data_IF_773959918101
#
_entry.id   IF_773959918101
#
_cell.length_a   1.000
_cell.length_b   1.000
_cell.length_c   1.000
_cell.angle_alpha   90.00
_cell.angle_beta   90.00
_cell.angle_gamma   90.00
#
_symmetry.space_group_name_H-M   'P 1'
#
loop_
_entity.id
_entity.type
_entity.pdbx_description
1 polymer ?
#
# COMPACT_ATOMS: atom_id res chain seq x y z
N UNK A 1 31.64 -63.27 51.20
CA UNK A 1 30.56 -63.11 50.20
C UNK A 1 30.29 -61.45 50.34
N UNK A 2 30.67 -60.92 49.71
CA UNK A 2 30.64 -59.72 49.85
C UNK A 2 29.13 -58.99 48.87
N UNK A 3 28.09 -58.31 49.19
CA UNK A 3 26.80 -57.98 48.34
C UNK A 3 27.60 -57.18 47.72
N UNK A 4 27.22 -56.91 45.82
CA UNK A 4 27.71 -56.20 45.16
C UNK A 4 26.89 -54.59 45.43
N UNK A 5 27.66 -53.60 45.34
CA UNK A 5 27.24 -52.20 45.57
C UNK A 5 26.47 -51.90 44.98
N UNK A 6 25.35 -51.19 44.08
CA UNK A 6 24.95 -51.16 43.55
C UNK A 6 24.68 -48.94 43.39
N UNK A 7 26.14 -48.72 42.69
CA UNK A 7 26.17 -47.10 42.40
C UNK A 7 24.97 -46.78 41.29
N UNK A 8 23.98 -46.39 41.62
CA UNK A 8 23.07 -45.65 40.92
C UNK A 8 22.94 -43.88 40.81
N UNK A 9 23.55 -44.08 39.40
CA UNK A 9 24.28 -42.38 39.34
C UNK A 9 22.92 -41.98 38.65
N UNK A 10 22.33 -40.77 39.58
CA UNK A 10 20.76 -39.99 39.31
C UNK A 10 21.57 -39.14 38.15
N UNK A 11 21.69 -38.99 37.14
CA UNK A 11 21.91 -38.18 36.19
C UNK A 11 21.06 -36.73 36.45
N UNK A 12 21.12 -35.75 36.87
CA UNK A 12 19.84 -34.76 37.20
C UNK A 12 18.95 -34.60 36.15
N UNK A 13 17.38 -34.29 36.04
CA UNK A 13 16.63 -35.13 35.10
C UNK A 13 16.76 -33.72 34.56
N UNK A 14 17.39 -32.82 33.56
CA UNK A 14 17.59 -31.99 33.13
C UNK A 14 16.07 -31.56 32.30
N UNK A 15 15.62 -33.08 31.48
CA UNK A 15 14.71 -32.51 30.37
C UNK A 15 13.37 -31.94 31.07
N UNK A 16 13.31 -31.61 31.94
CA UNK A 16 12.11 -30.62 31.23
C UNK A 16 12.24 -29.21 31.51
N UNK A 17 13.69 -28.79 31.92
CA UNK A 17 14.33 -27.52 31.60
C UNK A 17 14.63 -27.03 30.38
N UNK A 18 15.13 -28.42 29.20
CA UNK A 18 15.28 -28.22 27.92
C UNK A 18 13.73 -28.09 27.15
N UNK A 19 12.81 -28.51 27.52
CA UNK A 19 11.40 -29.12 27.07
C UNK A 19 10.64 -27.49 27.50
N UNK A 20 11.03 -26.52 28.33
CA UNK A 20 10.39 -25.51 28.99
C UNK A 20 11.23 -24.71 27.75
N UNK A 21 12.48 -24.60 27.52
CA UNK A 21 13.11 -23.52 26.78
C UNK A 21 13.02 -23.60 25.51
N UNK A 22 12.69 -24.99 25.26
CA UNK A 22 12.01 -25.35 23.56
C UNK A 22 10.46 -24.78 23.38
N UNK A 23 9.95 -24.93 24.35
CA UNK A 23 8.49 -23.85 24.24
C UNK A 23 8.75 -22.70 24.15
N UNK A 24 9.46 -22.17 25.02
CA UNK A 24 9.62 -20.68 24.99
C UNK A 24 10.29 -20.16 23.86
N UNK A 25 11.05 -20.87 23.08
CA UNK A 25 11.91 -20.66 21.74
C UNK A 25 10.42 -20.84 20.81
N UNK A 26 9.88 -21.86 20.74
CA UNK A 26 8.94 -22.10 19.31
C UNK A 26 7.40 -20.77 19.89
N UNK A 27 7.36 -20.52 20.80
CA UNK A 27 6.37 -19.44 21.02
C UNK A 27 6.95 -17.82 20.41
N UNK A 28 8.35 -17.81 21.04
CA UNK A 28 8.76 -16.43 20.73
C UNK A 28 8.77 -16.45 19.05
N UNK A 29 9.41 -17.89 18.02
CA UNK A 29 9.54 -17.58 16.98
C UNK A 29 7.49 -17.66 16.52
N UNK A 30 6.73 -17.94 16.59
CA UNK A 30 6.18 -17.82 16.09
C UNK A 30 5.26 -16.16 16.34
N UNK A 31 5.36 -16.06 17.73
CA UNK A 31 5.52 -14.68 17.88
C UNK A 31 5.68 -13.04 17.05
N UNK A 32 7.33 -13.82 16.45
CA UNK A 32 8.11 -12.80 15.78
C UNK A 32 7.74 -13.27 14.66
N UNK A 33 7.22 -14.98 13.91
CA UNK A 33 6.97 -14.55 12.11
C UNK A 33 4.85 -14.01 12.25
N UNK A 34 4.26 -14.13 13.36
CA UNK A 34 3.25 -13.49 13.68
C UNK A 34 3.36 -11.29 13.14
N UNK A 35 4.40 -11.03 13.77
CA UNK A 35 4.27 -9.84 14.15
C UNK A 35 5.21 -9.19 12.68
N UNK A 36 5.99 -10.26 12.18
CA UNK A 36 6.70 -9.81 10.74
C UNK A 36 5.50 -9.93 9.81
N UNK A 37 4.65 -10.76 10.01
CA UNK A 37 3.53 -10.92 9.20
C UNK A 37 2.56 -9.66 9.19
N UNK A 38 2.37 -8.72 10.29
CA UNK A 38 1.64 -7.92 10.30
C UNK A 38 2.35 -6.11 9.26
N UNK A 39 1.92 -6.25 8.30
CA UNK A 39 2.35 -5.34 7.20
C UNK A 39 1.00 -4.02 6.80
N UNK A 40 1.56 -3.00 6.69
CA UNK A 40 0.62 -2.12 6.18
C UNK A 40 0.89 -1.46 4.81
N UNK A 41 -0.34 -1.75 4.42
CA UNK A 41 0.17 -0.99 2.28
C UNK A 41 -0.18 0.70 2.24
N UNK A 42 -0.03 1.19 1.47
CA UNK A 42 -0.31 2.54 1.86
C UNK A 42 -0.43 3.10 0.37
N UNK A 43 -2.40 3.08 -0.10
CA UNK A 43 -2.59 3.23 -1.22
C UNK A 43 -2.73 5.14 -1.26
N UNK A 44 -2.03 5.52 -2.46
CA UNK A 44 -2.20 7.20 -2.51
C UNK A 44 -2.77 6.80 -3.44
N UNK A 45 -4.41 7.64 -3.30
CA UNK A 45 -5.14 7.93 -4.92
C UNK A 45 -5.16 9.49 -4.82
N UNK A 46 -4.96 9.53 -6.32
CA UNK A 46 -5.13 11.16 -6.98
C UNK A 46 -5.93 11.24 -7.87
N UNK A 47 -6.53 12.28 -8.12
CA UNK A 47 -7.74 12.66 -8.97
C UNK A 47 -6.84 13.38 -10.35
N UNK A 48 -6.88 13.33 -11.19
CA UNK A 48 -5.86 14.20 -12.44
C UNK A 48 -7.05 15.37 -12.06
N UNK A 49 -6.14 16.41 -12.56
CA UNK A 49 -6.61 18.21 -12.59
C UNK A 49 -6.87 18.66 -13.59
N UNK A 50 -8.24 19.47 -13.94
CA UNK A 50 -8.73 20.36 -14.99
C UNK A 50 -9.36 19.82 -16.08
N UNK A 51 -10.08 20.06 -17.05
CA UNK A 51 -10.31 19.98 -18.26
C UNK A 51 -10.28 20.78 -18.45
N UNK A 52 -9.56 21.54 -19.58
CA UNK A 52 -9.25 22.26 -21.07
C UNK A 52 -11.41 22.59 -21.53
N UNK A 53 -11.86 23.39 -20.80
CA UNK A 53 -13.24 23.85 -21.37
C UNK A 53 -12.91 23.57 -22.94
N UNK A 54 -13.79 22.30 -24.02
CA UNK A 54 -14.38 22.84 -24.96
C UNK A 54 -12.95 21.33 -25.34
N UNK A 55 -13.62 20.54 -26.01
CA UNK A 55 -13.59 19.35 -27.12
C UNK A 55 -12.50 18.34 -26.83
N UNK A 56 -13.35 17.40 -27.34
CA UNK A 56 -12.74 15.40 -27.22
C UNK A 56 -13.13 14.99 -25.64
N UNK A 57 -13.68 13.81 -26.33
CA UNK A 57 -13.80 12.97 -25.21
C UNK A 57 -11.90 12.56 -25.00
N UNK A 58 -12.13 12.74 -23.89
CA UNK A 58 -10.29 13.03 -22.81
C UNK A 58 -9.09 13.80 -23.39
N UNK A 59 -9.95 15.27 -22.85
CA UNK A 59 -8.82 16.41 -23.34
C UNK A 59 -7.51 16.05 -22.31
N UNK A 60 -6.59 16.73 -22.94
CA UNK A 60 -5.30 16.28 -22.00
C UNK A 60 -5.23 17.46 -20.76
N UNK A 61 -3.85 17.42 -20.47
CA UNK A 61 -3.58 18.23 -19.02
C UNK A 61 -3.76 19.95 -19.18
N UNK A 62 -3.93 20.49 -18.59
CA UNK A 62 -3.93 21.90 -18.42
C UNK A 62 -2.44 22.33 -17.92
N UNK A 63 -1.72 23.08 -18.53
CA UNK A 63 -0.58 23.93 -17.99
C UNK A 63 -0.35 23.82 -16.30
N UNK A 64 -1.10 24.28 -16.01
CA UNK A 64 -1.59 24.22 -14.42
C UNK A 64 -1.50 23.08 -13.53
N UNK A 65 -2.41 21.97 -14.15
CA UNK A 65 -2.03 19.91 -13.81
C UNK A 65 -0.58 19.70 -14.19
N UNK A 66 0.16 20.08 -14.79
CA UNK A 66 1.74 19.62 -15.51
C UNK A 66 2.09 20.31 -14.26
N UNK A 67 2.37 21.28 -13.90
CA UNK A 67 3.25 22.01 -12.86
C UNK A 67 2.55 21.22 -11.91
N UNK A 68 1.52 21.14 -11.34
CA UNK A 68 0.85 19.97 -10.14
C UNK A 68 1.62 18.55 -9.99
N UNK A 69 1.66 18.21 -11.44
CA UNK A 69 2.25 16.49 -11.87
C UNK A 69 3.58 16.66 -11.43
N UNK A 70 4.23 17.46 -11.94
CA UNK A 70 5.62 17.80 -11.23
C UNK A 70 6.07 17.71 -9.85
N UNK A 71 4.89 18.82 -9.17
CA UNK A 71 5.06 18.74 -7.59
C UNK A 71 4.69 17.31 -6.85
N UNK A 72 3.74 16.98 -7.31
CA UNK A 72 3.38 15.48 -7.08
C UNK A 72 4.73 14.44 -7.16
N UNK A 73 5.17 14.40 -8.13
CA UNK A 73 6.42 14.21 -8.39
C UNK A 73 7.60 14.49 -7.80
N UNK A 74 7.84 15.76 -7.08
CA UNK A 74 8.20 16.13 -6.44
C UNK A 74 8.55 15.48 -4.74
N UNK A 75 7.18 15.55 -4.56
CA UNK A 75 7.14 14.67 -3.22
C UNK A 75 6.76 13.77 -3.03
N UNK A 76 6.90 12.89 -4.06
CA UNK A 76 6.87 11.36 -3.70
C UNK A 76 7.70 10.25 -4.46
N UNK A 77 8.71 11.27 -5.41
CA UNK A 77 9.87 11.25 -6.22
C UNK A 77 11.39 10.76 -5.08
N UNK A 78 11.45 11.07 -4.20
CA UNK A 78 12.81 11.08 -3.15
C UNK A 78 12.10 10.19 -2.62
N UNK A 79 12.94 9.19 -3.06
CA UNK A 79 12.74 7.99 -2.11
C UNK A 79 13.23 7.42 -0.61
N UNK A 80 13.66 8.80 0.24
CA UNK A 80 14.88 9.24 1.66
C UNK A 80 14.03 8.66 2.16
N UNK A 81 12.68 9.13 2.29
CA UNK A 81 11.93 8.56 3.59
C UNK A 81 10.74 7.21 3.98
N UNK A 82 11.49 6.11 3.77
CA UNK A 82 11.13 5.03 4.75
C UNK A 82 10.10 4.39 4.13
N UNK A 83 9.81 4.61 3.15
CA UNK A 83 8.09 4.56 2.18
C UNK A 83 8.13 4.97 0.76
N UNK A 84 9.46 4.32 -0.06
CA UNK A 84 9.11 5.19 -1.38
C UNK A 84 8.26 4.44 -1.98
N UNK A 85 7.75 4.95 -3.30
CA UNK A 85 6.99 4.06 -3.77
C UNK A 85 7.34 3.00 -4.70
N UNK A 86 6.57 2.04 -4.63
CA UNK A 86 6.92 0.60 -5.16
C UNK A 86 6.07 0.49 -6.47
N UNK A 87 5.01 1.43 -6.78
CA UNK A 87 4.36 0.91 -8.18
C UNK A 87 2.85 1.86 -8.19
N UNK A 88 3.16 2.41 -9.28
CA UNK A 88 2.22 3.97 -10.00
C UNK A 88 1.07 3.20 -10.68
N UNK A 89 -0.15 3.04 -10.54
CA UNK A 89 -1.07 2.47 -11.38
C UNK A 89 -1.38 4.02 -11.51
N UNK A 90 -1.95 3.79 -12.72
CA UNK A 90 -2.86 5.00 -13.88
C UNK A 90 -4.15 4.69 -14.79
N UNK A 91 -5.15 5.00 -14.99
CA UNK A 91 -6.61 4.71 -15.31
C UNK A 91 -5.82 5.10 -17.17
N UNK A 92 -6.65 4.27 -18.08
CA UNK A 92 -6.47 4.35 -19.21
C UNK A 92 -6.55 5.73 -19.93
N UNK A 93 -7.13 6.63 -18.82
CA UNK A 93 -7.59 8.24 -19.06
C UNK A 93 -6.11 9.05 -19.40
N UNK A 94 -5.61 9.30 -20.63
CA UNK A 94 -4.56 10.17 -20.97
C UNK A 94 -4.16 10.96 -20.03
N UNK A 95 -5.03 12.03 -19.48
CA UNK A 95 -4.96 12.80 -17.94
C UNK A 95 -4.35 12.10 -17.05
N UNK A 96 -4.41 11.01 -16.78
CA UNK A 96 -4.38 9.84 -15.21
C UNK A 96 -2.46 9.74 -16.15
N UNK A 97 -2.44 8.99 -16.98
CA UNK A 97 -1.42 8.48 -17.74
C UNK A 97 -0.01 10.45 -18.20
N UNK A 98 -0.68 11.32 -18.11
CA UNK A 98 0.16 12.53 -18.19
C UNK A 98 0.64 13.23 -16.70
N UNK A 99 -0.65 12.51 -15.98
CA UNK A 99 -0.32 12.88 -14.10
C UNK A 99 0.85 12.27 -13.83
N UNK A 100 0.85 10.58 -14.33
CA UNK A 100 1.78 9.88 -13.90
C UNK A 100 3.31 9.73 -13.93
N UNK A 101 3.58 10.63 -15.55
CA UNK A 101 4.62 10.68 -16.30
C UNK A 101 6.02 11.29 -15.73
N UNK A 102 5.86 11.98 -15.36
CA UNK A 102 6.93 13.27 -14.70
C UNK A 102 7.78 12.62 -13.14
N UNK A 103 6.29 11.52 -12.27
CA UNK A 103 6.75 10.72 -11.06
C UNK A 103 7.21 8.99 -11.92
N UNK A 104 6.85 9.04 -13.03
CA UNK A 104 7.38 7.55 -13.36
C UNK A 104 8.59 7.56 -14.11
N UNK A 105 9.12 9.21 -14.18
CA UNK A 105 10.63 9.24 -14.88
C UNK A 105 11.46 9.34 -13.85
N UNK A 106 11.30 10.35 -12.58
CA UNK A 106 11.95 10.41 -11.83
C UNK A 106 12.39 8.86 -10.54
N UNK A 107 11.62 8.07 -10.47
CA UNK A 107 11.18 6.72 -10.23
C UNK A 107 12.06 6.07 -10.87
N UNK A 108 11.86 5.71 -12.04
CA UNK A 108 12.50 4.79 -13.29
C UNK A 108 11.52 3.83 -13.31
N UNK A 109 10.30 4.20 -12.77
CA UNK A 109 9.00 2.78 -12.92
C UNK A 109 7.99 3.36 -13.89
N UNK A 110 7.80 1.73 -14.83
CA UNK A 110 6.58 2.35 -15.38
C UNK A 110 5.14 2.09 -15.34
N UNK A 111 4.20 3.02 -15.37
CA UNK A 111 2.97 2.97 -14.93
C UNK A 111 2.37 1.70 -15.39
N UNK A 112 1.49 0.82 -14.35
CA UNK A 112 0.64 -0.39 -14.97
C UNK A 112 -0.67 0.52 -15.17
N UNK A 113 -1.08 0.54 -15.81
CA UNK A 113 -2.46 0.88 -16.82
C UNK A 113 -3.75 -0.14 -15.86
N UNK A 114 -4.86 0.97 -15.46
CA UNK A 114 -5.83 -0.40 -15.71
C UNK A 114 -6.99 0.68 -16.11
N UNK A 115 -8.43 -0.21 -16.49
CA UNK A 115 -9.62 0.51 -17.42
C UNK A 115 -10.37 0.92 -15.95
N UNK A 116 -10.91 2.01 -15.83
CA UNK A 116 -11.95 2.61 -14.78
C UNK A 116 -13.24 1.62 -14.47
N UNK A 117 -13.71 1.00 -15.17
CA UNK A 117 -14.41 -0.06 -15.37
C UNK A 117 -13.71 -1.47 -14.49
N UNK A 118 -12.54 -1.84 -14.11
CA UNK A 118 -11.71 -2.65 -13.24
C UNK A 118 -11.41 -2.20 -12.20
N UNK A 119 -12.18 -1.23 -11.56
CA UNK A 119 -11.25 -0.50 -10.49
C UNK A 119 -11.26 -1.53 -8.64
N UNK A 120 -12.13 -2.21 -8.91
CA UNK A 120 -12.50 -3.45 -7.80
C UNK A 120 -11.10 -4.52 -8.41
N UNK A 121 -10.77 -4.65 -9.75
CA UNK A 121 -10.05 -5.80 -10.01
C UNK A 121 -8.61 -5.06 -9.38
N UNK A 122 -8.13 -3.68 -10.10
CA UNK A 122 -7.27 -2.89 -9.34
C UNK A 122 -7.00 -2.91 -8.14
N UNK A 123 -7.85 -2.38 -7.03
CA UNK A 123 -7.67 -2.78 -5.64
C UNK A 123 -7.28 -3.74 -5.63
N UNK A 124 -7.54 -4.99 -5.59
CA UNK A 124 -7.75 -6.00 -5.01
C UNK A 124 -6.02 -6.22 -5.58
N UNK A 125 -5.34 -6.32 -6.85
CA UNK A 125 -4.49 -6.57 -7.18
C UNK A 125 -3.47 -5.97 -6.80
N UNK A 126 -4.20 -4.32 -6.00
CA UNK A 126 -2.67 -3.30 -5.29
C UNK A 126 -2.34 -4.11 -4.19
N UNK A 127 -3.33 -4.79 -3.57
CA UNK A 127 -3.21 -5.16 -2.24
C UNK A 127 -2.10 -6.40 -2.06
N UNK A 128 -2.78 -6.97 -3.28
CA UNK A 128 -2.13 -8.21 -3.49
C UNK A 128 -0.79 -8.46 -3.44
N UNK A 129 -0.52 -7.56 -4.67
CA UNK A 129 0.59 -7.70 -5.07
C UNK A 129 1.64 -6.83 -4.52
N UNK A 130 1.56 -5.66 -3.14
CA UNK A 130 2.08 -4.52 -2.53
C UNK A 130 1.45 -4.09 -1.56
N UNK A 131 1.71 -5.70 -0.84
CA UNK A 131 1.27 -5.94 0.90
C UNK A 131 2.46 -5.54 1.47
N UNK A 132 2.17 -4.33 2.12
CA UNK A 132 3.66 -3.57 3.02
C UNK A 132 4.11 -2.55 2.02
N UNK A 133 3.61 -2.55 0.95
CA UNK A 133 4.52 -1.26 0.37
C UNK A 133 3.56 0.04 0.08
N UNK A 134 4.39 0.85 -0.70
CA UNK A 134 3.64 2.26 -0.42
C UNK A 134 3.15 2.15 -2.44
N UNK A 135 1.81 2.69 -2.38
CA UNK A 135 1.66 2.57 -4.37
C UNK A 135 0.39 3.76 -4.33
N UNK A 136 1.15 4.26 -5.71
CA UNK A 136 0.01 5.48 -6.40
C UNK A 136 -1.10 4.67 -7.38
N UNK A 137 -1.98 5.82 -6.97
CA UNK A 137 -3.18 5.19 -8.19
C UNK A 137 -3.81 6.33 -8.31
N UNK A 138 -3.59 6.57 -9.82
CA UNK A 138 -4.27 8.01 -10.75
C UNK A 138 -5.39 7.21 -11.10
N UNK A 139 -6.85 8.13 -10.67
CA UNK A 139 -7.55 7.67 -11.46
C UNK A 139 -8.73 8.74 -11.09
N UNK A 140 -9.65 8.85 -12.50
CA UNK A 140 -11.00 9.27 -12.49
C UNK A 140 -11.66 9.94 -11.23
N UNK A 141 -12.81 10.42 -11.29
CA UNK A 141 -13.46 11.02 -10.52
C UNK A 141 -14.37 9.71 -10.09
N UNK A 142 -14.58 9.03 -10.44
CA UNK A 142 -15.12 7.63 -10.63
C UNK A 142 -14.82 6.29 -9.88
N UNK A 143 -13.81 6.33 -10.40
CA UNK A 143 -12.89 5.28 -9.91
C UNK A 143 -12.37 5.64 -8.62
N UNK A 144 -11.89 6.53 -8.57
CA UNK A 144 -11.37 6.74 -7.14
C UNK A 144 -11.84 6.78 -6.11
N UNK A 145 -13.63 7.12 -5.58
CA UNK A 145 -14.27 6.45 -5.13
C UNK A 145 -14.58 4.51 -4.58
N UNK A 146 -15.21 4.26 -5.99
CA UNK A 146 -15.18 3.29 -6.16
C UNK A 146 -13.65 1.87 -5.66
N UNK A 147 -12.29 2.80 -5.58
CA UNK A 147 -11.42 1.80 -5.29
C UNK A 147 -11.14 2.27 -3.39
N UNK A 148 -11.70 3.19 -3.29
CA UNK A 148 -11.61 3.58 -1.74
C UNK A 148 -12.99 2.80 -0.69
N UNK A 149 -13.65 2.61 -1.45
CA UNK A 149 -14.70 1.70 -1.02
C UNK A 149 -14.44 0.44 -0.85
N UNK A 150 -13.45 -0.39 -2.02
CA UNK A 150 -13.41 -1.54 -2.23
C UNK A 150 -12.20 -1.93 -0.72
N UNK A 151 -11.04 -0.69 -0.50
CA UNK A 151 -10.11 -0.60 -0.12
C UNK A 151 -10.11 -0.49 1.64
N UNK A 152 -11.35 -0.05 1.79
CA UNK A 152 -11.66 0.46 3.15
C UNK A 152 -12.81 0.32 3.23
N UNK A 153 -13.87 0.24 2.53
CA UNK A 153 -15.34 -0.42 3.13
C UNK A 153 -16.37 0.82 3.30
N UNK A 154 -15.49 2.20 2.76
CA UNK A 154 -16.20 3.59 3.43
C UNK A 154 -16.71 3.95 1.88
N UNK A 155 -17.78 4.43 1.76
CA UNK A 155 -18.28 5.08 0.60
C UNK A 155 -18.08 6.82 0.84
N UNK A 156 -16.87 7.16 0.17
CA UNK A 156 -16.31 8.48 -0.54
C UNK A 156 -17.22 9.31 -1.08
N UNK A 157 -18.45 10.01 -0.85
CA UNK A 157 -19.16 10.20 -1.89
C UNK A 157 -18.19 11.28 -2.86
N UNK A 158 -18.87 11.39 -4.12
CA UNK A 158 -17.98 11.83 -5.61
C UNK A 158 -18.28 13.19 -5.13
N UNK A 159 -16.42 13.22 -4.79
CA UNK A 159 -15.99 14.53 -5.01
C UNK A 159 -16.38 15.72 -5.58
N UNK A 160 -16.65 16.92 -5.27
CA UNK A 160 -17.68 17.99 -5.32
C UNK A 160 -16.36 18.13 -6.78
N UNK A 161 -17.35 18.72 -7.89
CA UNK A 161 -16.58 19.68 -9.68
C UNK A 161 -16.22 21.20 -8.16
N UNK A 162 -14.59 20.41 -8.76
CA UNK A 162 -13.55 21.90 -7.91
C UNK A 162 -12.72 21.76 -7.09
N UNK A 163 -12.96 19.83 -6.35
CA UNK A 163 -12.02 19.66 -5.43
C UNK A 163 -10.69 18.55 -5.55
N UNK A 164 -9.87 19.23 -6.61
CA UNK A 164 -8.71 18.63 -7.66
C UNK A 164 -7.84 18.58 -6.47
N UNK A 165 -7.44 19.05 -5.55
CA UNK A 165 -6.51 18.92 -5.12
C UNK A 165 -6.05 18.33 -3.87
N UNK A 166 -7.26 16.93 -3.97
CA UNK A 166 -7.15 16.14 -2.68
C UNK A 166 -6.47 14.89 -3.10
N UNK A 167 -5.29 14.66 -2.37
CA UNK A 167 -5.03 12.84 -2.15
C UNK A 167 -5.79 12.66 -1.23
N UNK A 168 -6.00 11.06 -1.59
CA UNK A 168 -6.23 10.17 0.03
C UNK A 168 -5.77 9.12 -0.01
N UNK A 169 -5.02 8.58 1.15
CA UNK A 169 -3.91 7.83 1.86
C UNK A 169 -4.82 6.92 2.11
N UNK A 170 -5.04 5.95 1.55
CA UNK A 170 -5.51 4.83 2.37
C UNK A 170 -4.64 3.60 3.26
N UNK A 171 -4.18 3.64 3.98
CA UNK A 171 -3.74 2.46 4.87
C UNK A 171 -4.36 1.44 5.54
N UNK A 172 -4.45 0.05 4.46
CA UNK A 172 -4.85 -0.72 4.70
C UNK A 172 -3.35 -1.87 5.40
N UNK A 173 -3.67 -2.10 6.73
CA UNK A 173 -3.01 -3.27 7.54
C UNK A 173 -3.55 -4.82 6.96
N UNK A 174 -2.97 -5.47 7.39
CA UNK A 174 -2.89 -6.97 7.06
C UNK A 174 -3.89 -7.43 8.25
N UNK A 175 -4.17 -6.85 9.09
CA UNK A 175 -4.97 -6.91 10.27
C UNK A 175 -5.79 -5.83 10.45
N UNK A 176 -7.08 -5.43 10.94
CA UNK A 176 -7.56 -4.53 11.14
C UNK A 176 -8.32 -3.73 10.44
N UNK A 177 -8.72 -2.75 10.61
CA UNK A 177 -9.71 -1.54 9.89
C UNK A 177 -8.71 -0.65 9.17
N UNK A 178 -8.98 -0.48 7.87
CA UNK A 178 -8.30 0.35 7.13
C UNK A 178 -9.07 1.65 7.25
N UNK A 179 -7.13 2.56 7.00
CA UNK A 179 -7.81 3.97 7.08
C UNK A 179 -7.69 4.98 6.44
N UNK A 180 -8.46 6.23 6.36
CA UNK A 180 -8.48 6.78 5.05
C UNK A 180 -8.40 7.94 5.43
N UNK A 181 -7.29 8.51 5.00
CA UNK A 181 -6.67 10.36 5.40
C UNK A 181 -6.95 10.85 4.26
N UNK A 182 -7.17 12.40 4.18
CA UNK A 182 -7.64 13.25 3.48
C UNK A 182 -6.85 14.07 3.32
N UNK A 183 -6.35 14.66 2.29
CA UNK A 183 -5.18 15.70 2.42
C UNK A 183 -5.13 16.79 1.41
N UNK A 184 -5.25 17.60 1.50
CA UNK A 184 -5.30 18.99 0.81
C UNK A 184 -3.90 19.75 0.71
N UNK A 185 -3.43 18.96 -0.52
CA UNK A 185 -2.06 19.79 -1.67
C UNK A 185 -2.25 21.36 -1.61
#
# INVERSE_FOLDING_TARGET
>A
MDPPAITRHRRPFLAPLWLTLLAIVVVGAGAVTFYRSATTTVVLLVRPVEKQPGSIDDPPLSPEGEQRAQRLAQMFGDAGAGGGLEAIYASDDRRAQQTAAPLAQRLHRAPQLFSAGDARTAAARVVREHAGGTVLVIGSGTTVPQMIHELNGVDVGAAAPGESDILYVVSVPSFGRAHLVRIRL
#
